data_IF_958897984926
#
_entry.id   IF_958897984926
#
_cell.length_a   1.000
_cell.length_b   1.000
_cell.length_c   1.000
_cell.angle_alpha   90.00
_cell.angle_beta   90.00
_cell.angle_gamma   90.00
#
_symmetry.space_group_name_H-M   'P 1'
#
loop_
_entity.id
_entity.type
_entity.pdbx_description
1 polymer ?
#
# COMPACT_ATOMS: atom_id res chain seq x y z
N UNK A 1 -10.22 51.75 -10.90
CA UNK A 1 -10.50 51.69 -9.54
C UNK A 1 -10.26 50.12 -9.17
N UNK A 2 -8.91 49.44 -8.84
CA UNK A 2 -8.57 47.76 -9.07
C UNK A 2 -8.77 47.82 -7.65
N UNK A 3 -9.77 46.86 -7.51
CA UNK A 3 -9.87 45.56 -6.06
C UNK A 3 -9.08 44.42 -6.74
N UNK A 4 -8.02 44.30 -5.56
CA UNK A 4 -6.95 42.91 -5.31
C UNK A 4 -7.78 41.73 -5.25
N UNK A 5 -7.24 40.77 -5.92
CA UNK A 5 -6.65 39.40 -5.59
C UNK A 5 -7.13 38.63 -4.27
N UNK A 6 -8.39 37.71 -4.37
CA UNK A 6 -8.78 36.81 -3.87
C UNK A 6 -7.52 35.66 -4.02
N UNK A 7 -6.32 35.62 -2.81
CA UNK A 7 -5.44 34.89 -3.19
C UNK A 7 -6.21 33.55 -2.75
N UNK A 8 -6.46 32.30 -4.04
CA UNK A 8 -7.06 31.11 -4.20
C UNK A 8 -6.81 29.59 -3.41
N UNK A 9 -5.03 30.18 -2.26
CA UNK A 9 -4.90 29.09 -1.60
C UNK A 9 -4.96 29.58 -0.08
N UNK A 10 -6.03 30.36 0.34
CA UNK A 10 -6.33 31.06 1.58
C UNK A 10 -7.39 30.05 2.23
N UNK A 11 -7.38 28.60 1.82
CA UNK A 11 -8.21 27.14 2.26
C UNK A 11 -6.95 26.31 3.22
N UNK A 12 -5.58 27.24 3.64
CA UNK A 12 -5.13 26.35 4.25
C UNK A 12 -4.32 27.60 5.47
N UNK A 13 -5.61 28.07 6.01
CA UNK A 13 -5.80 28.85 6.99
C UNK A 13 -5.11 27.86 8.49
N UNK A 14 -4.20 28.85 9.37
CA UNK A 14 -3.58 27.86 10.18
C UNK A 14 -4.38 27.90 11.38
N UNK A 15 -5.05 27.45 11.84
CA UNK A 15 -5.87 27.05 12.99
C UNK A 15 -4.87 25.62 14.49
N UNK A 16 -3.97 26.51 14.85
CA UNK A 16 -3.59 25.41 15.95
C UNK A 16 -4.87 26.37 17.01
N UNK A 17 -5.34 24.65 17.04
CA UNK A 17 -6.60 24.67 18.57
C UNK A 17 -6.03 23.30 19.03
N UNK A 18 -5.09 23.67 20.39
CA UNK A 18 -4.25 23.03 21.17
C UNK A 18 -5.72 22.09 22.09
N UNK A 19 -6.76 21.55 22.31
CA UNK A 19 -7.69 21.07 23.39
C UNK A 19 -7.07 19.53 23.87
N UNK A 20 -6.69 19.84 25.16
CA UNK A 20 -6.37 19.10 25.78
C UNK A 20 -7.63 18.09 26.33
N UNK A 21 -7.82 16.42 26.21
CA UNK A 21 -8.77 16.15 27.04
C UNK A 21 -9.10 14.54 27.56
N UNK A 22 -8.23 14.58 28.47
CA UNK A 22 -7.77 13.65 29.34
C UNK A 22 -9.21 13.06 30.45
N UNK A 23 -9.32 11.99 29.58
CA UNK A 23 -10.58 10.83 30.31
C UNK A 23 -10.33 9.21 30.22
N UNK A 24 -9.85 9.21 31.62
CA UNK A 24 -10.12 7.88 32.71
C UNK A 24 -10.19 6.61 31.82
N UNK A 25 -9.26 6.05 32.39
CA UNK A 25 -9.45 4.70 33.21
C UNK A 25 -10.86 3.72 33.36
N UNK A 26 -11.26 3.08 32.38
CA UNK A 26 -12.08 2.16 33.23
C UNK A 26 -11.78 0.79 32.48
N UNK A 27 -11.10 -0.04 33.26
CA UNK A 27 -10.51 -1.31 33.33
C UNK A 27 -12.51 -2.42 33.68
N UNK A 28 -12.63 -2.77 32.74
CA UNK A 28 -13.75 -3.79 32.84
C UNK A 28 -12.83 -5.40 32.65
N UNK A 29 -12.67 -6.11 34.06
CA UNK A 29 -12.20 -7.37 33.17
C UNK A 29 -13.69 -8.31 32.89
N UNK A 30 -13.74 -8.66 31.52
CA UNK A 30 -14.76 -10.11 30.96
C UNK A 30 -14.29 -10.41 30.29
N UNK A 31 -12.65 -10.85 30.46
CA UNK A 31 -12.40 -12.09 29.37
C UNK A 31 -12.96 -13.09 28.91
N UNK A 32 -13.86 -13.86 28.27
CA UNK A 32 -13.68 -14.99 27.36
C UNK A 32 -14.86 -14.99 25.99
N UNK A 33 -14.07 -14.61 24.97
CA UNK A 33 -14.56 -14.83 23.28
C UNK A 33 -14.22 -13.88 22.78
N UNK A 34 -12.96 -13.75 22.84
CA UNK A 34 -12.30 -12.31 21.69
C UNK A 34 -12.27 -13.13 20.02
N UNK A 35 -13.72 -13.24 19.94
CA UNK A 35 -13.68 -12.89 17.99
C UNK A 35 -12.82 -11.56 17.74
N UNK A 36 -11.75 -11.20 17.16
CA UNK A 36 -11.00 -10.49 16.53
C UNK A 36 -11.98 -9.89 16.35
N UNK A 37 -12.88 -8.90 16.85
CA UNK A 37 -13.47 -7.55 15.77
C UNK A 37 -12.85 -7.21 14.79
N UNK A 38 -12.96 -7.43 13.61
CA UNK A 38 -12.56 -6.67 12.23
C UNK A 38 -12.87 -5.24 12.39
N UNK A 39 -11.94 -4.31 12.79
CA UNK A 39 -11.99 -2.83 12.56
C UNK A 39 -12.31 -2.46 11.52
N UNK A 40 -13.73 -1.84 11.46
CA UNK A 40 -13.89 -1.37 9.90
C UNK A 40 -13.93 0.45 10.77
N UNK A 41 -13.34 0.62 9.16
CA UNK A 41 -12.90 2.10 9.12
C UNK A 41 -14.14 3.40 9.68
N UNK A 42 -14.33 4.13 9.71
CA UNK A 42 -15.35 5.17 10.11
C UNK A 42 -16.19 5.52 9.05
N UNK A 43 -17.18 6.00 9.17
CA UNK A 43 -17.65 6.08 7.76
C UNK A 43 -17.34 7.65 7.25
N UNK A 44 -16.94 8.27 8.20
CA UNK A 44 -16.30 9.43 7.70
C UNK A 44 -15.12 9.81 6.80
N UNK A 45 -14.33 8.65 7.09
CA UNK A 45 -12.90 8.29 6.38
C UNK A 45 -12.66 8.20 5.05
N UNK A 46 -14.05 8.99 4.22
CA UNK A 46 -14.02 8.36 3.02
C UNK A 46 -13.25 9.23 1.93
N UNK A 47 -13.59 8.77 0.44
CA UNK A 47 -12.29 9.78 -0.51
C UNK A 47 -12.01 11.08 -0.38
N UNK A 48 -12.71 11.96 0.26
CA UNK A 48 -12.60 12.97 -0.03
C UNK A 48 -12.40 13.62 1.81
N UNK A 49 -11.86 12.26 2.98
CA UNK A 49 -11.73 13.29 3.45
C UNK A 49 -9.73 13.21 3.90
N UNK A 50 -9.78 14.65 4.55
CA UNK A 50 -8.23 14.85 4.30
C UNK A 50 -8.14 14.33 6.34
N UNK A 51 -7.26 13.18 6.19
CA UNK A 51 -6.65 12.96 7.35
C UNK A 51 -4.85 13.35 7.29
N UNK A 52 -4.47 14.31 8.40
CA UNK A 52 -3.02 14.55 8.03
C UNK A 52 -2.33 13.16 8.32
N UNK A 53 -0.93 13.25 7.79
CA UNK A 53 -0.39 12.05 8.20
C UNK A 53 -0.16 10.75 7.76
N UNK A 54 -1.30 10.69 6.99
CA UNK A 54 -2.23 9.15 6.93
C UNK A 54 -0.98 8.27 6.04
N UNK A 55 0.19 9.05 5.36
CA UNK A 55 0.92 8.12 4.78
C UNK A 55 2.41 7.62 5.65
N UNK A 56 2.41 8.36 6.79
CA UNK A 56 2.83 8.13 7.98
C UNK A 56 2.80 7.48 8.80
N UNK A 57 1.64 7.05 8.88
CA UNK A 57 0.75 6.33 10.12
C UNK A 57 0.74 4.69 9.15
N UNK A 58 0.47 4.90 7.67
CA UNK A 58 0.28 3.80 6.83
C UNK A 58 2.17 2.93 6.85
N UNK A 59 2.83 4.12 6.94
CA UNK A 59 4.46 3.27 6.74
C UNK A 59 4.75 2.72 8.29
N UNK A 60 4.02 3.29 9.28
CA UNK A 60 4.65 2.71 10.49
C UNK A 60 3.61 1.24 10.64
N UNK A 61 2.37 1.16 10.32
CA UNK A 61 1.41 0.05 10.10
C UNK A 61 2.27 -0.86 9.38
N UNK A 62 2.52 -1.01 8.32
CA UNK A 62 3.66 -1.90 7.68
C UNK A 62 4.28 -2.50 8.30
N UNK A 63 5.60 -1.42 8.92
CA UNK A 63 6.80 -1.72 9.48
C UNK A 63 6.04 -3.17 10.66
N UNK A 64 5.46 -2.26 11.18
CA UNK A 64 4.78 -3.29 12.30
C UNK A 64 4.52 -4.77 12.18
N UNK A 65 4.06 -5.08 10.99
CA UNK A 65 3.31 -6.09 10.34
C UNK A 65 4.78 -7.18 10.01
N UNK A 66 5.42 -6.15 8.92
CA UNK A 66 6.45 -7.00 8.95
C UNK A 66 7.66 -7.49 10.37
N UNK A 67 7.74 -6.78 11.17
CA UNK A 67 8.33 -7.09 12.18
C UNK A 67 7.75 -7.90 13.30
N UNK A 68 6.43 -7.80 13.23
CA UNK A 68 5.49 -8.92 14.02
C UNK A 68 5.66 -10.57 13.25
N UNK A 69 5.92 -10.38 12.01
CA UNK A 69 6.09 -11.87 10.91
C UNK A 69 7.55 -12.52 11.27
N UNK A 70 8.20 -11.53 11.34
CA UNK A 70 10.11 -11.98 11.15
C UNK A 70 9.93 -12.51 12.40
N UNK A 71 9.55 -11.91 13.66
CA UNK A 71 9.23 -12.19 14.74
C UNK A 71 8.61 -13.96 15.14
N UNK A 72 7.27 -13.96 14.20
CA UNK A 72 6.77 -15.70 14.49
C UNK A 72 7.47 -16.47 13.70
N UNK A 73 8.14 -15.97 13.06
CA UNK A 73 8.84 -16.99 11.58
C UNK A 73 10.33 -17.30 12.65
N UNK A 74 10.74 -16.56 13.76
CA UNK A 74 11.63 -16.65 14.33
C UNK A 74 11.61 -18.19 15.45
N UNK A 75 10.35 -18.21 15.79
CA UNK A 75 9.85 -18.82 16.91
C UNK A 75 8.82 -19.81 16.58
N UNK A 76 8.89 -20.57 14.96
CA UNK A 76 8.35 -21.19 15.06
C UNK A 76 8.54 -22.32 13.52
N UNK A 77 8.61 -23.75 13.84
CA UNK A 77 9.53 -24.46 12.39
C UNK A 77 8.74 -24.11 10.87
N UNK A 78 8.45 -23.04 10.46
CA UNK A 78 7.92 -23.04 9.23
C UNK A 78 8.85 -22.19 8.38
N UNK A 79 9.76 -23.46 8.20
CA UNK A 79 10.94 -23.27 6.66
C UNK A 79 10.32 -22.93 5.74
N UNK A 80 9.13 -22.05 5.48
CA UNK A 80 8.70 -21.85 4.11
C UNK A 80 9.03 -20.23 3.81
N UNK A 81 10.28 -20.39 3.71
CA UNK A 81 10.71 -19.22 2.58
C UNK A 81 10.09 -18.26 1.28
N UNK A 82 9.09 -19.20 1.14
CA UNK A 82 7.86 -18.73 0.42
C UNK A 82 6.72 -17.23 0.39
N UNK A 83 7.04 -16.73 1.34
CA UNK A 83 6.30 -15.73 1.42
C UNK A 83 7.28 -14.56 0.81
N UNK A 84 6.44 -14.43 -0.66
CA UNK A 84 6.97 -13.13 -1.29
C UNK A 84 6.70 -11.68 -0.63
N UNK A 85 8.02 -11.58 -0.32
CA UNK A 85 7.78 -10.22 0.82
C UNK A 85 7.29 -8.80 0.24
N UNK A 86 6.80 -8.65 -1.43
CA UNK A 86 5.82 -8.02 -1.90
C UNK A 86 4.69 -7.96 -1.59
N UNK A 87 4.24 -9.39 -1.15
CA UNK A 87 2.52 -9.41 -0.38
C UNK A 87 2.35 -9.61 0.21
N UNK A 88 3.57 -9.39 1.46
CA UNK A 88 3.02 -9.12 2.63
C UNK A 88 2.83 -7.43 3.07
N UNK A 89 3.72 -6.83 2.20
CA UNK A 89 3.73 -5.33 1.97
C UNK A 89 2.31 -4.62 1.87
N UNK A 90 1.95 -5.21 0.38
CA UNK A 90 0.35 -4.91 -0.27
C UNK A 90 -0.65 -5.68 0.61
N UNK A 91 -0.48 -6.33 1.62
CA UNK A 91 -1.34 -7.05 2.36
C UNK A 91 -1.77 -6.11 3.47
N UNK A 92 -0.98 -5.76 4.12
CA UNK A 92 -0.83 -4.65 5.07
C UNK A 92 -1.57 -3.24 4.79
N UNK A 93 -0.98 -3.05 3.35
CA UNK A 93 -1.39 -1.60 2.94
C UNK A 93 -3.08 -1.93 2.49
N UNK A 94 -3.50 -3.03 2.04
CA UNK A 94 -5.00 -3.10 1.71
C UNK A 94 -5.63 -3.22 2.90
N UNK A 95 -5.00 -3.70 4.27
CA UNK A 95 -5.53 -3.56 5.47
C UNK A 95 -5.68 -2.59 6.20
N UNK A 96 -4.73 -2.06 5.94
CA UNK A 96 -4.83 -0.55 6.68
C UNK A 96 -5.81 0.22 6.02
N UNK A 97 -5.86 -0.19 4.95
CA UNK A 97 -6.79 0.67 3.68
C UNK A 97 -8.30 -0.02 3.77
N UNK A 98 -8.64 -0.89 4.14
CA UNK A 98 -9.83 -1.54 4.82
C UNK A 98 -10.27 -1.05 6.10
N UNK A 99 -9.25 -0.98 6.74
CA UNK A 99 -9.65 -1.18 8.53
C UNK A 99 -9.58 0.13 9.13
N UNK A 100 -8.86 0.94 8.42
CA UNK A 100 -8.44 2.26 9.54
C UNK A 100 -8.71 3.83 8.05
N UNK A 101 -7.86 4.06 7.33
CA UNK A 101 -7.96 5.07 6.75
C UNK A 101 -7.89 4.63 4.84
N UNK A 102 -8.99 5.47 4.29
CA UNK A 102 -8.88 5.23 2.83
C UNK A 102 -7.74 6.48 2.19
N UNK A 103 -7.49 5.56 1.24
CA UNK A 103 -6.31 5.86 0.94
C UNK A 103 -6.09 5.78 -0.91
N UNK A 104 -5.67 7.00 -1.70
CA UNK A 104 -5.90 6.78 -3.23
C UNK A 104 -5.04 5.41 -4.30
N UNK A 105 -4.91 4.13 -3.24
CA UNK A 105 -4.03 3.57 -4.05
C UNK A 105 -4.94 2.81 -5.07
N UNK A 106 -4.40 1.73 -6.31
CA UNK A 106 -4.98 1.54 -6.95
C UNK A 106 -6.01 0.12 -6.11
N UNK A 107 -5.54 -0.31 -5.18
CA UNK A 107 -6.09 -1.81 -4.57
C UNK A 107 -5.86 -3.15 -5.10
N UNK A 108 -6.38 -4.03 -4.46
CA UNK A 108 -6.49 -5.42 -4.94
C UNK A 108 -6.80 -5.60 -6.51
N UNK A 109 -8.21 -5.27 -6.69
CA UNK A 109 -8.71 -5.41 -7.69
C UNK A 109 -8.23 -5.08 -9.17
N UNK A 110 -8.29 -3.88 -9.22
CA UNK A 110 -8.17 -2.82 -10.05
C UNK A 110 -6.26 -3.40 -10.34
N UNK A 111 -5.17 -3.84 -9.24
CA UNK A 111 -4.08 -4.04 -9.39
C UNK A 111 -3.81 -5.34 -9.99
N UNK A 112 -4.99 -6.18 -9.83
CA UNK A 112 -4.54 -7.55 -10.90
C UNK A 112 -4.73 -7.50 -12.32
N UNK A 113 -6.03 -6.16 -12.67
CA UNK A 113 -5.81 -5.79 -13.91
C UNK A 113 -4.49 -5.33 -14.50
N UNK A 114 -4.08 -3.94 -13.93
CA UNK A 114 -2.78 -3.60 -14.36
C UNK A 114 -1.48 -4.81 -14.19
N UNK A 115 -1.85 -5.30 -13.17
CA UNK A 115 -0.47 -6.73 -13.19
C UNK A 115 -0.36 -7.70 -14.35
N UNK A 116 -1.63 -7.71 -15.06
CA UNK A 116 -2.13 -8.44 -16.25
C UNK A 116 -2.03 -7.55 -17.17
N UNK A 117 -2.10 -7.00 -17.62
CA UNK A 117 -2.27 -5.56 -18.67
C UNK A 117 -0.54 -5.74 -18.59
N UNK A 118 0.02 -5.60 -17.56
CA UNK A 118 1.49 -5.09 -18.10
C UNK A 118 2.51 -6.54 -18.55
N UNK A 119 1.99 -7.64 -17.88
CA UNK A 119 2.69 -8.98 -18.22
C UNK A 119 2.41 -9.12 -19.74
N UNK A 120 1.03 -9.00 -20.01
CA UNK A 120 1.00 -8.87 -21.41
C UNK A 120 1.47 -8.23 -22.52
N UNK A 121 1.73 -6.81 -22.38
CA UNK A 121 2.71 -6.17 -22.87
C UNK A 121 3.51 -6.46 -23.01
N UNK A 122 4.65 -7.02 -22.07
CA UNK A 122 6.01 -7.58 -21.83
C UNK A 122 5.96 -8.84 -22.55
N UNK A 123 4.89 -9.74 -22.88
CA UNK A 123 5.17 -10.98 -23.49
C UNK A 123 4.35 -10.86 -24.95
N UNK A 124 4.07 -9.83 -25.37
CA UNK A 124 3.42 -9.26 -26.69
C UNK A 124 4.44 -8.69 -27.26
N UNK A 125 5.43 -7.81 -26.62
CA UNK A 125 6.46 -7.26 -26.93
C UNK A 125 7.83 -8.26 -26.96
N UNK A 126 7.95 -9.59 -26.52
CA UNK A 126 8.91 -10.51 -26.78
C UNK A 126 8.25 -11.50 -27.69
N UNK A 127 7.06 -11.81 -28.12
CA UNK A 127 7.20 -12.48 -29.11
C UNK A 127 6.97 -12.00 -30.52
N UNK A 128 7.07 -10.50 -30.56
CA UNK A 128 6.87 -9.98 -31.76
C UNK A 128 8.45 -9.36 -32.14
N UNK A 129 9.60 -9.50 -31.02
CA UNK A 129 11.05 -8.50 -31.15
C UNK A 129 11.99 -10.56 -31.63
N UNK A 130 12.30 -10.62 -32.93
CA UNK A 130 13.15 -11.99 -33.26
C UNK A 130 14.29 -11.64 -32.82
N UNK A 131 15.15 -10.76 -31.91
CA UNK A 131 16.25 -10.83 -31.12
C UNK A 131 15.75 -9.72 -29.69
N UNK A 132 16.51 -10.24 -28.94
CA UNK A 132 15.44 -9.16 -27.66
C UNK A 132 16.52 -8.62 -26.83
N UNK A 133 16.50 -7.71 -27.86
CA UNK A 133 17.93 -6.48 -27.54
C UNK A 133 17.66 -4.99 -27.12
N UNK A 134 16.04 -5.46 -26.68
CA UNK A 134 15.42 -3.77 -26.68
C UNK A 134 15.16 -3.98 -24.93
N UNK A 135 15.32 -3.09 -24.18
CA UNK A 135 14.60 -2.83 -23.10
C UNK A 135 13.41 -2.53 -22.93
N UNK A 136 12.40 -2.78 -21.94
CA UNK A 136 11.14 -2.66 -21.70
C UNK A 136 10.90 -1.35 -20.36
N UNK A 137 10.40 -0.87 -21.11
CA UNK A 137 10.27 0.65 -19.80
C UNK A 137 9.08 0.94 -19.30
N UNK A 138 9.03 1.11 -18.29
CA UNK A 138 7.43 0.80 -17.57
C UNK A 138 7.70 2.85 -16.88
N UNK A 139 6.60 3.52 -17.30
CA UNK A 139 6.62 4.56 -16.18
C UNK A 139 5.75 4.86 -15.54
N UNK A 140 5.59 5.05 -14.59
CA UNK A 140 4.79 5.52 -13.48
C UNK A 140 4.42 6.59 -13.39
N UNK A 141 3.57 7.43 -13.46
CA UNK A 141 2.50 8.65 -13.05
C UNK A 141 2.17 9.18 -12.18
N UNK A 142 2.58 9.27 -11.20
CA UNK A 142 2.04 9.34 -9.61
C UNK A 142 2.35 8.08 -8.84
N UNK A 143 3.43 8.08 -8.07
CA UNK A 143 3.66 7.14 -7.08
C UNK A 143 2.90 6.88 -6.09
N UNK A 144 2.62 7.83 -5.10
CA UNK A 144 1.80 8.36 -4.07
C UNK A 144 2.88 7.41 -3.09
N UNK A 145 2.00 6.38 -2.14
CA UNK A 145 3.53 5.75 -1.16
C UNK A 145 3.70 4.69 -1.96
N UNK A 146 3.82 4.15 -3.35
CA UNK A 146 4.12 3.31 -3.68
C UNK A 146 3.52 1.70 -4.25
N UNK A 147 2.62 1.63 -4.01
CA UNK A 147 1.82 0.36 -4.33
C UNK A 147 1.57 -0.23 -5.29
N UNK A 148 1.40 0.91 -6.28
CA UNK A 148 1.57 0.15 -7.70
C UNK A 148 2.99 -0.33 -8.33
N UNK A 149 4.03 1.05 -7.85
CA UNK A 149 5.52 0.60 -8.05
C UNK A 149 5.75 -1.03 -7.61
N UNK A 150 5.64 -1.32 -6.10
CA UNK A 150 5.80 -2.56 -5.83
C UNK A 150 5.02 -3.77 -6.82
N UNK A 151 3.95 -3.72 -7.03
CA UNK A 151 3.29 -4.45 -7.99
C UNK A 151 3.46 -4.52 -9.27
N UNK A 152 4.14 -3.46 -9.70
CA UNK A 152 4.70 -3.32 -11.32
C UNK A 152 6.39 -3.99 -11.21
N UNK A 153 7.13 -3.62 -10.29
CA UNK A 153 8.17 -4.38 -10.00
C UNK A 153 8.15 -5.85 -9.41
N UNK A 154 7.21 -6.38 -8.92
CA UNK A 154 6.98 -7.94 -8.76
C UNK A 154 6.80 -8.57 -10.09
N UNK A 155 5.85 -8.25 -10.96
CA UNK A 155 5.97 -8.72 -12.31
C UNK A 155 7.31 -8.60 -13.42
N UNK A 156 7.87 -7.28 -12.74
CA UNK A 156 9.69 -7.18 -14.04
C UNK A 156 10.67 -8.40 -13.41
N UNK A 157 10.21 -7.96 -12.12
CA UNK A 157 11.03 -9.65 -11.65
C UNK A 157 11.10 -10.50 -12.11
N UNK A 158 9.42 -11.13 -11.81
CA UNK A 158 9.10 -12.59 -12.37
C UNK A 158 9.42 -12.91 -13.85
N UNK A 159 9.49 -11.85 -14.71
CA UNK A 159 9.73 -12.35 -15.84
C UNK A 159 11.30 -11.81 -16.03
N UNK A 160 11.96 -11.35 -15.05
CA UNK A 160 13.40 -11.08 -15.56
C UNK A 160 13.90 -12.69 -15.36
N UNK A 161 13.46 -12.93 -13.93
CA UNK A 161 13.91 -14.59 -13.15
C UNK A 161 13.43 -15.90 -14.12
N UNK A 162 12.44 -16.05 -14.97
CA UNK A 162 11.76 -16.65 -15.99
C UNK A 162 12.55 -16.42 -17.29
N UNK A 163 13.54 -15.39 -17.62
CA UNK A 163 14.06 -15.24 -18.66
C UNK A 163 15.73 -16.22 -18.66
N UNK A 164 16.25 -15.78 -17.77
CA UNK A 164 17.87 -16.53 -16.99
C UNK A 164 17.61 -17.85 -17.08
N UNK A 165 16.62 -18.40 -16.49
CA UNK A 165 16.23 -19.86 -16.93
C UNK A 165 16.80 -20.34 -18.28
N UNK A 166 16.79 -19.69 -19.56
CA UNK A 166 16.75 -20.28 -20.46
C UNK A 166 18.04 -19.86 -21.26
N UNK A 167 19.50 -20.07 -20.42
CA UNK A 167 20.72 -19.95 -21.19
C UNK A 167 21.10 -21.09 -21.12
N UNK A 168 21.22 -22.07 -22.77
CA UNK A 168 22.01 -23.19 -22.76
C UNK A 168 23.05 -23.46 -22.21
#
# INVERSE_FOLDING_TARGET
MTNKDEDPFDCFGSMDDEEDDNKDNVMDEETRNYCPVKRVRELDCGVLSFHPSTESSLLVHVRNVIQQQQQWSSNGKDSDDSRKPYLVVCNAINEYCEERHWMMHVGPEKGQIVTQTLYDCIMEKKNNCKTWNEDFVCVELGTYCGYASILLADILKKISTTTTLKKP
#
